data_IF_899348104672
#
_entry.id   IF_899348104672
#
_cell.length_a   1.000
_cell.length_b   1.000
_cell.length_c   1.000
_cell.angle_alpha   90.00
_cell.angle_beta   90.00
_cell.angle_gamma   90.00
#
_symmetry.space_group_name_H-M   'P 1'
#
loop_
_entity.id
_entity.type
_entity.pdbx_description
1 polymer ?
#
# COMPACT_ATOMS: atom_id res chain seq x y z
N UNK A 1 -7.57 -21.77 33.88
CA UNK A 1 -7.74 -22.81 32.87
C UNK A 1 -10.10 -22.76 32.46
N UNK A 2 -10.09 -21.62 31.97
CA UNK A 2 -11.61 -21.53 31.24
C UNK A 2 -11.67 -21.80 29.99
N UNK A 3 -12.18 -23.19 29.32
CA UNK A 3 -12.40 -23.05 27.88
C UNK A 3 -13.58 -22.25 27.65
N UNK A 4 -12.90 -21.09 26.69
CA UNK A 4 -14.72 -20.20 26.28
C UNK A 4 -14.86 -21.32 24.87
N UNK A 5 -16.07 -20.70 25.10
CA UNK A 5 -17.49 -21.55 23.85
C UNK A 5 -17.37 -21.30 22.56
N UNK A 6 -17.35 -22.37 22.08
CA UNK A 6 -17.38 -22.58 20.28
C UNK A 6 -17.95 -21.47 19.43
N UNK A 7 -18.22 -20.11 19.86
CA UNK A 7 -19.25 -19.92 18.43
C UNK A 7 -19.04 -19.73 16.87
N UNK A 8 -19.96 -19.69 16.38
CA UNK A 8 -19.92 -20.67 15.06
C UNK A 8 -19.39 -19.43 14.06
N UNK A 9 -18.15 -19.80 13.49
CA UNK A 9 -17.67 -19.04 12.52
C UNK A 9 -17.61 -19.53 11.13
N UNK A 10 -18.85 -20.07 10.75
CA UNK A 10 -19.52 -20.84 10.24
C UNK A 10 -19.37 -19.91 8.65
N UNK A 11 -18.30 -20.10 7.68
CA UNK A 11 -18.22 -19.26 6.19
C UNK A 11 -16.70 -18.79 6.40
N UNK A 12 -15.75 -18.44 7.25
CA UNK A 12 -15.32 -17.90 6.87
C UNK A 12 -13.68 -18.78 6.61
N UNK A 13 -12.63 -18.61 5.13
CA UNK A 13 -11.46 -19.46 5.24
C UNK A 13 -10.43 -18.79 5.83
N UNK A 14 -10.10 -19.61 6.87
CA UNK A 14 -8.93 -19.27 8.23
C UNK A 14 -7.89 -18.58 7.31
N UNK A 15 -8.18 -17.38 8.22
CA UNK A 15 -6.96 -16.14 7.90
C UNK A 15 -5.28 -16.40 8.51
N UNK A 16 -4.23 -15.97 7.64
CA UNK A 16 -3.41 -16.61 7.96
C UNK A 16 -2.38 -15.79 9.71
N UNK A 17 -3.05 -15.01 10.14
CA UNK A 17 -2.66 -14.44 11.52
C UNK A 17 -3.73 -14.74 12.26
N UNK A 18 -3.99 -13.92 13.83
CA UNK A 18 -4.89 -13.93 14.35
C UNK A 18 -5.32 -12.60 14.43
N UNK A 19 -6.79 -12.53 14.88
CA UNK A 19 -7.01 -10.31 15.25
C UNK A 19 -5.80 -9.56 15.75
N UNK A 20 -5.24 -8.38 15.75
CA UNK A 20 -4.56 -7.70 16.68
C UNK A 20 -3.16 -7.85 15.39
N UNK A 21 -2.99 -8.83 14.43
CA UNK A 21 -2.20 -9.34 13.98
C UNK A 21 -1.76 -9.29 12.10
N UNK A 22 -1.00 -8.20 11.65
CA UNK A 22 -0.84 -8.60 9.73
C UNK A 22 0.09 -9.98 9.38
N UNK A 23 -0.19 -10.71 8.34
CA UNK A 23 0.90 -11.28 7.81
C UNK A 23 2.38 -10.68 7.13
N UNK A 24 3.07 -11.26 8.17
CA UNK A 24 4.83 -10.80 7.34
C UNK A 24 5.61 -11.79 6.82
N UNK A 25 5.80 -11.79 5.65
CA UNK A 25 6.75 -13.02 5.22
C UNK A 25 7.76 -12.58 4.73
N UNK A 26 9.21 -13.38 5.43
CA UNK A 26 10.27 -13.26 5.53
C UNK A 26 11.18 -13.84 4.01
N UNK A 27 11.08 -12.86 2.69
CA UNK A 27 10.88 -13.23 1.13
C UNK A 27 12.14 -13.70 0.51
N UNK A 28 13.24 -13.71 2.34
CA UNK A 28 15.06 -14.21 1.65
C UNK A 28 15.01 -15.30 2.14
N UNK A 29 13.98 -16.19 2.52
CA UNK A 29 14.18 -17.49 2.30
C UNK A 29 13.00 -18.50 1.50
N UNK A 30 12.36 -18.43 1.04
CA UNK A 30 11.90 -19.19 0.19
C UNK A 30 12.07 -19.07 -1.55
N UNK A 31 12.53 -20.45 -1.76
CA UNK A 31 12.82 -20.33 -3.21
C UNK A 31 12.12 -20.71 -4.02
N UNK A 32 10.85 -20.50 -4.39
CA UNK A 32 9.55 -20.96 -4.84
C UNK A 32 8.90 -19.66 -6.04
N UNK A 33 8.59 -19.91 -7.42
CA UNK A 33 8.48 -18.60 -8.01
C UNK A 33 6.64 -19.11 -8.52
N UNK A 34 5.82 -19.47 -8.18
CA UNK A 34 4.57 -19.05 -8.55
C UNK A 34 3.40 -19.20 -7.25
N UNK A 35 2.80 -17.71 -7.44
CA UNK A 35 1.55 -17.81 -6.43
C UNK A 35 0.18 -18.30 -6.36
N UNK A 36 -0.05 -19.20 -8.10
CA UNK A 36 -1.02 -19.49 -8.33
C UNK A 36 -1.20 -20.99 -7.60
N UNK A 37 0.14 -21.63 -7.29
CA UNK A 37 -0.28 -23.04 -6.83
C UNK A 37 -0.20 -23.17 -5.45
N UNK A 38 -0.56 -22.67 -4.50
CA UNK A 38 -0.07 -21.92 -3.23
C UNK A 38 -1.51 -22.25 -2.13
N UNK A 39 -2.98 -22.42 -2.64
CA UNK A 39 -3.98 -22.40 -2.29
C UNK A 39 -4.32 -24.09 -2.15
N UNK A 40 -3.81 -24.83 -3.08
CA UNK A 40 -3.76 -26.82 -3.18
C UNK A 40 -2.78 -27.46 -2.73
N UNK A 41 -1.72 -26.17 -1.94
CA UNK A 41 -1.03 -27.26 -1.34
C UNK A 41 -0.52 -26.64 0.16
N UNK A 42 -1.02 -26.62 0.88
CA UNK A 42 -1.29 -26.34 2.20
C UNK A 42 -1.13 -28.29 2.70
N UNK A 43 -1.23 -28.99 2.16
CA UNK A 43 -0.57 -30.22 2.72
C UNK A 43 0.59 -30.49 2.55
N UNK A 44 1.68 -30.04 2.03
CA UNK A 44 3.11 -29.53 2.16
C UNK A 44 3.62 -28.86 3.46
N UNK A 45 3.46 -28.50 4.39
CA UNK A 45 3.71 -27.81 5.49
C UNK A 45 5.55 -27.76 5.54
N UNK A 46 5.93 -28.70 4.64
CA UNK A 46 7.81 -28.41 4.54
C UNK A 46 8.45 -27.35 3.70
N UNK A 47 7.54 -26.53 2.72
CA UNK A 47 7.79 -25.87 1.91
C UNK A 47 7.43 -23.98 2.17
N UNK A 48 7.15 -23.81 3.28
CA UNK A 48 6.65 -22.16 4.30
C UNK A 48 7.50 -22.55 5.00
N UNK A 49 8.64 -22.21 5.17
CA UNK A 49 10.14 -21.88 6.66
C UNK A 49 9.53 -20.68 6.95
N UNK A 50 9.02 -19.88 6.56
CA UNK A 50 8.54 -18.69 7.88
C UNK A 50 7.74 -17.26 7.33
N UNK A 51 6.41 -17.74 7.59
CA UNK A 51 5.38 -16.68 8.15
C UNK A 51 5.47 -16.19 9.29
N UNK A 52 6.13 -15.10 9.48
CA UNK A 52 5.71 -14.24 11.13
C UNK A 52 4.19 -13.38 10.90
N UNK A 53 3.78 -13.15 12.35
CA UNK A 53 2.73 -12.81 12.92
C UNK A 53 3.30 -11.55 13.51
N UNK A 54 3.08 -10.39 12.49
CA UNK A 54 3.48 -8.94 13.22
C UNK A 54 2.04 -8.34 14.45
N UNK A 55 2.58 -8.00 14.96
CA UNK A 55 1.40 -7.22 15.78
C UNK A 55 0.94 -5.83 15.17
N UNK A 56 -0.22 -5.38 14.56
CA UNK A 56 -0.86 -4.37 14.16
C UNK A 56 -0.14 -2.82 15.40
N UNK A 57 0.29 -1.65 15.06
CA UNK A 57 0.33 -0.59 16.41
C UNK A 57 -1.14 -0.25 16.36
N UNK A 58 -1.00 0.62 18.01
CA UNK A 58 -2.14 1.01 18.20
C UNK A 58 -2.83 2.15 17.74
N UNK A 59 -4.00 1.84 17.51
CA UNK A 59 -5.33 2.35 16.90
C UNK A 59 -5.36 1.91 15.52
N UNK A 60 -4.94 0.57 15.03
CA UNK A 60 -4.95 0.18 13.75
C UNK A 60 -5.97 -1.20 13.97
N UNK A 61 -6.56 -1.50 12.77
CA UNK A 61 -7.29 -2.93 13.12
C UNK A 61 -6.78 -3.87 11.90
N UNK A 62 -7.04 -4.69 11.48
CA UNK A 62 -7.12 -6.00 11.06
C UNK A 62 -8.05 -6.01 9.72
N UNK A 63 -7.41 -6.18 8.62
CA UNK A 63 -8.39 -7.31 7.51
C UNK A 63 -7.91 -7.64 7.03
N UNK A 64 -8.50 -8.68 6.36
CA UNK A 64 -8.20 -9.61 5.18
C UNK A 64 -8.04 -8.84 3.17
N UNK A 65 -6.81 -8.96 2.81
CA UNK A 65 -6.87 -8.49 1.31
C UNK A 65 -7.35 -9.70 0.83
N UNK A 66 -7.32 -9.24 -0.59
CA UNK A 66 -7.91 -9.99 -1.69
C UNK A 66 -6.66 -11.46 -1.89
N UNK A 67 -5.90 -11.46 -1.23
CA UNK A 67 -5.12 -12.28 -1.55
C UNK A 67 -4.94 -13.43 -0.24
N UNK A 68 -5.71 -13.45 0.60
CA UNK A 68 -5.88 -13.78 2.13
C UNK A 68 -5.09 -13.65 2.67
N UNK A 69 -4.42 -12.51 3.12
CA UNK A 69 -3.36 -12.14 4.02
C UNK A 69 -3.34 -11.40 4.90
N UNK A 70 -3.24 -11.45 6.45
CA UNK A 70 -3.48 -9.80 7.45
C UNK A 70 -2.92 -8.76 6.83
N UNK A 71 -4.15 -7.51 6.97
CA UNK A 71 -3.00 -6.40 6.68
C UNK A 71 -3.50 -5.56 7.74
N UNK A 72 -2.44 -4.62 8.23
CA UNK A 72 -3.00 -3.59 9.54
C UNK A 72 -3.77 -2.02 8.60
N UNK A 73 -4.76 -1.90 8.93
CA UNK A 73 -4.80 -0.62 8.38
C UNK A 73 -5.09 0.45 9.66
N UNK A 74 -4.35 1.73 9.68
CA UNK A 74 -4.15 2.93 10.63
C UNK A 74 -3.25 2.38 11.33
N UNK A 75 -2.85 3.44 12.53
CA UNK A 75 -2.29 3.88 13.92
C UNK A 75 -0.97 4.80 12.89
N UNK A 76 0.26 4.81 13.56
CA UNK A 76 1.06 5.83 13.34
C UNK A 76 2.04 5.49 12.47
N UNK A 77 1.97 6.39 11.52
CA UNK A 77 2.89 5.91 9.80
C UNK A 77 4.54 5.65 10.69
N UNK A 78 5.32 5.10 9.57
CA UNK A 78 6.90 5.15 9.96
C UNK A 78 7.67 6.16 9.63
N UNK A 79 6.84 6.83 8.36
CA UNK A 79 7.60 7.94 7.78
C UNK A 79 6.18 9.01 7.72
N UNK A 80 6.37 10.15 8.60
CA UNK A 80 5.26 11.49 8.82
C UNK A 80 5.54 12.20 7.35
N UNK A 81 4.39 11.70 6.31
CA UNK A 81 4.16 13.02 5.84
C UNK A 81 3.03 14.10 6.25
N UNK A 82 2.94 14.95 5.56
CA UNK A 82 1.94 16.20 5.68
C UNK A 82 0.58 15.34 5.64
N UNK A 83 -0.18 16.19 6.00
CA UNK A 83 -1.44 15.72 6.05
C UNK A 83 -1.61 15.34 4.50
N UNK A 84 -2.24 14.56 4.18
CA UNK A 84 -3.07 14.14 2.88
C UNK A 84 -1.94 13.79 2.01
N UNK A 85 -0.73 12.98 2.38
CA UNK A 85 0.40 13.06 1.31
C UNK A 85 0.76 11.41 1.72
N UNK A 86 1.53 10.85 0.82
CA UNK A 86 2.23 9.74 1.15
C UNK A 86 3.91 9.50 0.42
N UNK A 87 4.80 8.88 0.98
CA UNK A 87 5.82 8.63 -0.01
C UNK A 87 5.58 8.02 -0.57
N UNK A 88 6.12 8.09 -2.03
CA UNK A 88 6.59 7.89 -3.28
C UNK A 88 8.15 7.64 -3.70
N UNK A 89 8.31 6.41 -4.83
CA UNK A 89 9.23 6.02 -4.91
C UNK A 89 9.92 7.20 -5.88
N UNK A 90 11.46 7.89 -5.30
CA UNK A 90 12.33 8.10 -6.07
C UNK A 90 13.11 7.86 -6.97
N UNK A 91 13.22 6.16 -6.93
CA UNK A 91 14.35 5.61 -7.27
C UNK A 91 15.63 5.88 -6.87
N UNK A 92 15.98 7.44 -5.98
CA UNK A 92 17.47 7.29 -5.50
C UNK A 92 17.76 6.56 -4.00
N UNK A 93 18.81 5.65 -4.05
CA UNK A 93 18.80 4.64 -3.20
C UNK A 93 19.25 5.88 -2.12
N UNK A 94 19.73 7.48 -1.75
CA UNK A 94 20.41 7.87 -1.21
C UNK A 94 18.55 9.06 -0.36
N UNK A 95 17.27 8.72 -0.74
CA UNK A 95 16.16 9.71 -0.89
C UNK A 95 15.48 8.52 -1.55
N UNK A 96 14.99 7.50 -1.00
CA UNK A 96 14.23 6.07 -1.82
C UNK A 96 12.81 6.86 -1.90
N UNK A 97 12.22 7.53 -1.07
CA UNK A 97 10.69 7.83 -1.05
C UNK A 97 10.70 9.54 -0.82
N UNK A 98 9.72 10.10 -1.07
CA UNK A 98 9.83 11.36 -0.91
C UNK A 98 7.78 11.53 -0.98
N UNK A 99 7.47 12.13 -0.03
CA UNK A 99 5.95 12.90 0.52
C UNK A 99 5.48 13.57 -0.61
N UNK A 100 4.66 13.18 -1.29
CA UNK A 100 3.59 13.84 -2.47
C UNK A 100 2.39 14.19 -1.82
N UNK A 101 1.22 15.63 -1.91
CA UNK A 101 -0.03 15.49 -1.51
C UNK A 101 -0.39 14.10 -2.52
N UNK A 102 -1.79 13.55 -1.66
CA UNK A 102 -2.77 12.60 -2.27
C UNK A 102 -3.87 12.88 -3.86
N UNK A 103 -3.34 12.31 -4.94
CA UNK A 103 -4.70 12.98 -6.07
C UNK A 103 -5.83 12.89 -5.51
N UNK A 104 -6.41 14.03 -6.05
CA UNK A 104 -7.84 14.25 -6.43
C UNK A 104 -8.78 12.55 -6.00
N UNK A 105 -9.41 12.68 -5.11
CA UNK A 105 -10.62 11.47 -5.04
C UNK A 105 -9.87 10.36 -4.39
N UNK A 106 -8.56 10.46 -4.05
CA UNK A 106 -7.85 9.60 -3.03
C UNK A 106 -7.56 10.14 -1.43
N UNK A 107 -7.39 8.97 -0.26
CA UNK A 107 -7.36 9.39 0.90
C UNK A 107 -6.06 9.19 1.33
N UNK A 108 -5.37 9.60 2.09
CA UNK A 108 -4.58 9.15 2.90
C UNK A 108 -4.20 8.01 3.66
N UNK A 109 -4.05 7.17 3.94
CA UNK A 109 -4.49 5.74 4.79
C UNK A 109 -3.17 4.97 5.32
N UNK A 110 -2.83 4.78 6.51
CA UNK A 110 -2.08 3.87 6.92
C UNK A 110 -2.10 2.41 6.93
N UNK A 111 -1.29 1.88 6.14
CA UNK A 111 -1.41 0.34 5.81
C UNK A 111 -0.07 -0.42 6.07
N UNK A 112 -0.40 -1.05 7.09
CA UNK A 112 1.42 -1.89 7.34
C UNK A 112 2.57 -1.25 7.39
N UNK A 113 1.85 0.34 8.37
CA UNK A 113 2.78 1.26 8.95
C UNK A 113 3.46 2.46 7.75
N UNK A 114 2.90 2.43 6.63
CA UNK A 114 3.18 2.93 5.31
C UNK A 114 1.98 3.84 5.22
N UNK A 115 2.11 5.13 4.91
CA UNK A 115 1.35 5.75 4.33
C UNK A 115 0.76 5.88 2.86
N UNK A 116 -0.19 5.70 2.34
CA UNK A 116 -0.82 5.06 0.87
C UNK A 116 -1.48 6.36 0.72
N UNK A 117 -1.88 6.68 -0.50
CA UNK A 117 -2.91 7.30 -1.35
C UNK A 117 -3.90 5.97 -1.94
N UNK A 118 -5.13 5.90 -1.23
CA UNK A 118 -5.75 5.19 -1.46
C UNK A 118 -7.21 5.86 -2.27
N UNK A 119 -7.77 5.02 -3.19
CA UNK A 119 -9.46 5.82 -4.05
C UNK A 119 -10.05 4.70 -2.53
N UNK A 120 -10.81 5.48 -1.80
CA UNK A 120 -12.31 4.85 -1.01
C UNK A 120 -13.42 5.91 -0.39
N UNK A 121 -14.25 4.89 -0.53
CA UNK A 121 -15.72 5.31 -0.47
C UNK A 121 -16.50 4.25 0.32
N UNK A 122 -15.66 3.81 1.40
CA UNK A 122 -16.50 2.36 2.46
C UNK A 122 -17.15 3.47 3.38
N UNK A 123 -18.06 2.47 3.06
CA UNK A 123 -19.58 3.08 4.31
C UNK A 123 -18.57 2.88 5.68
N UNK A 124 -19.27 3.28 6.45
CA UNK A 124 -19.04 3.33 8.06
C UNK A 124 -18.80 1.89 8.59
N UNK A 125 -18.06 1.43 9.64
CA UNK A 125 -17.81 -0.41 9.23
C UNK A 125 -17.25 -1.29 8.42
N UNK A 126 -16.71 -0.22 7.34
CA UNK A 126 -15.95 -1.18 6.20
C UNK A 126 -14.55 -0.65 6.36
N UNK A 127 -13.53 -1.21 6.03
CA UNK A 127 -12.39 -0.79 5.57
C UNK A 127 -11.07 -1.02 3.98
N UNK A 128 -11.52 -0.55 3.33
CA UNK A 128 -10.48 -0.31 2.06
C UNK A 128 -9.38 -1.63 2.24
N UNK A 129 -9.64 -2.83 1.38
CA UNK A 129 -8.46 -3.72 0.93
C UNK A 129 -8.26 -3.82 0.03
N UNK A 130 -6.95 -4.20 -0.55
CA UNK A 130 -6.57 -4.10 -1.80
C UNK A 130 -7.41 -5.62 -2.20
N UNK A 131 -7.67 -5.43 -3.86
CA UNK A 131 -8.23 -6.96 -4.27
C UNK A 131 -7.16 -7.49 -5.24
N UNK A 132 -7.49 -8.76 -5.14
CA UNK A 132 -6.63 -9.92 -6.13
C UNK A 132 -6.86 -9.39 -7.65
N UNK A 133 -5.23 -9.75 -7.73
CA UNK A 133 -5.29 -9.23 -9.48
C UNK A 133 -4.15 -8.11 -9.90
N UNK A 134 -3.98 -8.01 -11.08
CA UNK A 134 -2.74 -6.98 -11.56
C UNK A 134 -2.96 -5.76 -11.84
N UNK A 135 -4.88 -5.57 -11.72
CA UNK A 135 -5.26 -4.45 -11.85
C UNK A 135 -5.14 -4.07 -10.12
N UNK A 136 -5.10 -2.64 -9.79
CA UNK A 136 -4.62 -2.12 -8.01
C UNK A 136 -6.60 -1.73 -8.52
N UNK A 137 -7.13 -2.48 -7.42
CA UNK A 137 -8.55 -2.19 -6.90
C UNK A 137 -8.75 -2.06 -5.53
N UNK A 138 -9.54 -1.61 -4.58
CA UNK A 138 -10.04 -1.69 -3.85
C UNK A 138 -11.43 -2.06 -3.57
N UNK A 139 -11.78 -2.95 -2.54
CA UNK A 139 -12.98 -3.66 -1.92
C UNK A 139 -13.04 -2.90 -0.77
N UNK A 140 -14.55 -2.67 0.17
CA UNK A 140 -14.92 -2.69 1.36
C UNK A 140 -15.18 -4.18 2.09
N UNK A 141 -14.38 -3.93 3.22
CA UNK A 141 -14.15 -5.35 3.57
C UNK A 141 -14.43 -5.24 5.01
N UNK A 142 -15.07 -5.89 5.29
CA UNK A 142 -15.69 -6.29 6.85
C UNK A 142 -13.79 -6.32 7.97
N UNK A 143 -13.66 -5.56 9.12
CA UNK A 143 -12.53 -5.61 9.81
C UNK A 143 -12.84 -7.04 10.44
N UNK A 144 -11.44 -6.99 11.06
CA UNK A 144 -12.20 -8.71 11.52
C UNK A 144 -12.16 -8.21 13.17
N UNK A 145 -11.71 -7.34 13.83
CA UNK A 145 -12.60 -6.68 15.21
C UNK A 145 -13.89 -6.18 15.17
N UNK A 146 -14.61 -6.07 16.06
CA UNK A 146 -15.65 -5.51 15.92
C UNK A 146 -15.73 -4.34 15.85
N UNK A 147 -17.07 -3.71 14.60
CA UNK A 147 -16.67 -2.54 13.97
C UNK A 147 -17.09 -0.99 15.00
N UNK A 148 -17.69 -1.63 16.20
CA UNK A 148 -18.20 -0.68 16.66
C UNK A 148 -17.23 -0.22 17.79
N UNK A 149 -16.19 -1.22 17.89
CA UNK A 149 -14.97 -0.66 19.34
C UNK A 149 -14.02 -0.07 18.58
N UNK A 150 -14.26 0.11 16.83
CA UNK A 150 -13.00 0.83 16.07
C UNK A 150 -13.03 3.08 16.09
N UNK A 151 -11.98 3.27 16.51
CA UNK A 151 -11.94 4.49 16.74
C UNK A 151 -11.78 4.68 14.85
N UNK A 152 -12.97 4.84 14.16
CA UNK A 152 -12.80 4.73 12.72
C UNK A 152 -11.29 5.78 11.76
N UNK A 153 -11.66 7.18 12.80
CA UNK A 153 -11.22 7.87 12.25
C UNK A 153 -9.32 7.88 12.08
N UNK A 154 -8.90 6.75 12.98
CA UNK A 154 -7.61 6.27 12.95
C UNK A 154 -6.84 5.19 12.01
N UNK A 155 -8.31 4.84 11.51
CA UNK A 155 -7.92 3.91 10.00
C UNK A 155 -8.18 4.27 8.98
N UNK A 156 -9.53 5.12 8.59
CA UNK A 156 -9.76 5.66 7.88
C UNK A 156 -10.11 7.36 7.35
N UNK A 157 -9.01 7.99 7.48
CA UNK A 157 -9.64 9.51 7.90
C UNK A 157 -10.08 9.96 7.03
N UNK A 158 -11.26 11.60 7.52
CA UNK A 158 -12.01 12.09 5.96
C UNK A 158 -11.08 12.48 5.00
N UNK A 159 -11.43 12.38 4.09
CA UNK A 159 -11.16 13.33 2.79
C UNK A 159 -11.22 14.52 3.20
N UNK A 160 -9.69 15.52 3.38
CA UNK A 160 -9.76 16.38 3.72
C UNK A 160 -10.74 17.50 2.10
N UNK A 161 -11.08 18.74 2.18
CA UNK A 161 -12.17 19.22 1.09
C UNK A 161 -11.46 19.51 -0.04
N UNK A 162 -9.81 19.91 0.11
CA UNK A 162 -9.17 19.77 -0.61
C UNK A 162 -7.73 19.73 -0.11
N UNK A 163 -6.88 19.23 -1.35
CA UNK A 163 -5.73 19.07 -1.39
C UNK A 163 -4.34 20.34 -0.44
N UNK A 164 -3.22 19.28 0.08
CA UNK A 164 -2.94 20.91 0.84
C UNK A 164 -2.24 21.28 -0.20
N UNK A 165 -1.82 22.80 0.20
CA UNK A 165 -1.06 24.06 -0.14
C UNK A 165 0.14 23.48 -0.78
N UNK A 166 0.84 23.45 -2.29
CA UNK A 166 1.94 23.00 -2.36
C UNK A 166 2.16 24.25 -3.34
N UNK A 167 3.55 24.52 -4.09
CA UNK A 167 4.25 25.40 -4.31
C UNK A 167 4.54 24.89 -5.62
N UNK A 168 4.10 25.87 -6.71
CA UNK A 168 4.78 25.87 -8.08
C UNK A 168 5.96 25.19 -8.54
N UNK A 169 6.60 24.41 -7.91
CA UNK A 169 8.41 23.89 -8.66
C UNK A 169 8.67 24.93 -9.51
N UNK A 170 10.01 25.45 -9.92
CA UNK A 170 10.43 25.78 -11.27
C UNK A 170 11.14 24.66 -12.07
N UNK A 171 11.21 24.63 -12.78
CA UNK A 171 12.21 24.60 -14.17
C UNK A 171 13.43 23.43 -13.66
N UNK A 172 13.33 22.22 -13.51
CA UNK A 172 14.69 21.29 -12.75
C UNK A 172 14.67 21.07 -11.51
N UNK A 173 13.50 21.83 -10.80
CA UNK A 173 13.11 21.76 -9.55
C UNK A 173 11.80 20.61 -8.67
N UNK A 174 12.91 19.93 -7.95
CA UNK A 174 11.38 18.82 -7.47
C UNK A 174 10.43 19.21 -5.84
N UNK A 175 9.24 19.15 -5.91
CA UNK A 175 8.62 18.86 -4.40
C UNK A 175 9.61 18.31 -3.37
N UNK A 176 9.85 18.63 -2.20
CA UNK A 176 9.86 18.21 -1.01
C UNK A 176 9.32 18.05 -0.12
N UNK A 177 9.09 17.31 1.14
CA UNK A 177 8.19 17.86 2.23
C UNK A 177 8.97 18.48 3.10
N UNK A 178 9.10 19.24 4.00
CA UNK A 178 9.88 20.03 4.90
C UNK A 178 8.96 19.12 6.11
N UNK A 179 9.42 18.17 7.17
CA UNK A 179 9.17 17.82 8.24
C UNK A 179 9.01 19.15 9.47
N UNK A 180 10.24 19.64 9.42
CA UNK A 180 10.30 20.73 10.29
C UNK A 180 9.21 21.70 10.37
N UNK A 181 9.40 21.98 9.18
CA UNK A 181 8.30 23.57 8.85
C UNK A 181 6.79 23.21 8.54
N UNK A 182 6.79 21.94 8.52
CA UNK A 182 5.28 21.20 8.09
C UNK A 182 4.78 21.88 7.03
N UNK A 183 5.85 21.93 5.44
CA UNK A 183 5.26 22.94 4.34
C UNK A 183 6.16 21.78 3.67
N UNK A 184 5.56 22.32 1.99
CA UNK A 184 6.44 21.86 0.73
C UNK A 184 6.93 23.23 0.71
N UNK A 185 8.25 22.41 -0.09
CA UNK A 185 9.39 23.43 -0.70
C UNK A 185 10.22 22.84 -1.52
N UNK A 186 10.57 23.58 -2.68
CA UNK A 186 11.11 22.82 -4.07
C UNK A 186 12.37 23.16 -3.91
N UNK A 187 13.22 22.40 -4.21
CA UNK A 187 14.70 22.12 -4.80
C UNK A 187 15.22 21.84 -5.51
N UNK A 188 16.41 22.38 -5.96
CA UNK A 188 17.18 21.75 -6.98
C UNK A 188 17.41 19.81 -7.12
N UNK A 189 17.26 19.67 -8.16
CA UNK A 189 17.60 18.23 -8.96
C UNK A 189 19.18 18.71 -8.63
N UNK A 190 19.84 18.33 -7.54
CA UNK A 190 21.23 17.79 -7.76
C UNK A 190 21.93 16.94 -8.61
N UNK A 191 22.95 16.80 -8.77
CA UNK A 191 24.02 15.86 -9.62
C UNK A 191 23.39 14.73 -9.78
N UNK A 192 23.45 14.23 -10.56
CA UNK A 192 22.73 12.84 -11.18
C UNK A 192 21.25 12.53 -10.58
N UNK A 193 20.31 13.27 -10.22
CA UNK A 193 19.01 12.86 -10.52
C UNK A 193 17.98 14.07 -11.35
N UNK A 194 17.10 13.70 -11.69
CA UNK A 194 16.24 14.35 -12.95
C UNK A 194 14.75 14.51 -11.86
N UNK A 195 14.10 14.87 -12.97
CA UNK A 195 12.82 15.36 -12.46
C UNK A 195 12.02 14.27 -12.82
N UNK A 196 11.49 13.22 -11.93
CA UNK A 196 9.85 12.50 -12.18
C UNK A 196 9.01 13.10 -11.93
N UNK A 197 7.91 12.75 -12.78
CA UNK A 197 6.47 13.09 -12.09
C UNK A 197 6.05 12.04 -11.38
N UNK A 198 5.19 12.05 -9.94
CA UNK A 198 4.85 11.47 -9.36
C UNK A 198 3.11 12.37 -8.45
N UNK A 199 2.04 11.45 -8.93
CA UNK A 199 0.66 12.37 -8.61
C UNK A 199 0.53 13.09 -9.42
N UNK A 200 1.47 13.84 -10.81
CA UNK A 200 1.53 14.90 -11.27
C UNK A 200 2.23 16.09 -10.37
N UNK A 201 2.91 15.69 -9.79
CA UNK A 201 3.71 16.50 -9.17
C UNK A 201 5.21 16.57 -9.31
N UNK A 202 5.79 17.18 -9.42
CA UNK A 202 7.40 17.55 -9.96
C UNK A 202 8.79 16.30 -8.75
N UNK A 203 9.28 15.82 -8.91
CA UNK A 203 10.22 15.27 -7.70
C UNK A 203 11.43 14.68 -8.03
N UNK A 204 12.56 15.12 -7.54
CA UNK A 204 13.73 14.75 -7.64
C UNK A 204 13.96 13.50 -7.40
N UNK A 205 14.27 12.57 -8.34
CA UNK A 205 15.02 10.86 -7.92
C UNK A 205 16.06 10.38 -9.08
N UNK A 206 15.69 9.17 -9.13
CA UNK A 206 17.05 8.34 -10.10
C UNK A 206 16.06 7.59 -11.03
N UNK A 207 16.44 7.39 -12.14
CA UNK A 207 15.60 6.76 -13.09
C UNK A 207 15.95 4.78 -12.65
N UNK A 208 15.73 4.56 -11.58
CA UNK A 208 16.16 3.22 -11.43
C UNK A 208 15.36 2.42 -11.13
N UNK A 209 13.70 2.51 -11.24
CA UNK A 209 12.91 1.58 -11.55
C UNK A 209 12.80 1.05 -13.06
N UNK A 210 12.74 -0.20 -12.77
CA UNK A 210 13.17 -1.03 -14.38
C UNK A 210 11.42 -0.34 -15.10
N UNK A 211 11.64 0.22 -15.68
CA UNK A 211 10.26 0.55 -16.52
C UNK A 211 10.13 -0.71 -17.12
N UNK A 212 8.48 -1.28 -16.57
CA UNK A 212 8.16 -2.74 -17.24
C UNK A 212 7.40 -2.38 -19.01
N UNK A 213 7.93 -3.33 -19.47
CA UNK A 213 7.29 -3.25 -20.89
C UNK A 213 6.20 -2.23 -21.34
N UNK A 214 5.75 -2.11 -22.69
CA UNK A 214 4.71 -1.28 -22.98
C UNK A 214 3.32 -1.89 -22.50
N UNK A 215 2.61 -1.12 -22.06
CA UNK A 215 1.33 -2.07 -21.04
C UNK A 215 1.45 -2.44 -19.95
N UNK A 216 2.82 -3.19 -19.25
CA UNK A 216 3.22 -3.74 -18.07
C UNK A 216 2.94 -2.80 -16.61
N UNK A 217 2.41 -3.23 -16.28
CA UNK A 217 2.14 -2.73 -14.30
C UNK A 217 3.53 -3.38 -13.65
N UNK A 218 4.04 -2.45 -12.74
CA UNK A 218 4.65 -3.40 -11.68
C UNK A 218 3.51 -4.06 -10.73
N UNK A 219 3.23 -5.10 -10.84
CA UNK A 219 2.68 -5.64 -9.43
C UNK A 219 3.46 -6.03 -7.78
N UNK A 220 3.28 -5.14 -7.29
CA UNK A 220 4.20 -5.20 -5.60
C UNK A 220 3.35 -6.66 -5.53
N UNK A 221 3.52 -7.88 -6.31
CA UNK A 221 3.38 -9.50 -5.43
C UNK A 221 4.13 -9.38 -4.56
N UNK A 222 3.42 -9.61 -3.41
CA UNK A 222 4.02 -10.34 -2.62
C UNK A 222 4.58 -11.95 -2.43
N UNK A 223 5.03 -12.17 -3.72
CA UNK A 223 5.80 -13.26 -4.37
C UNK A 223 6.81 -13.53 -2.64
N UNK A 224 7.27 -14.95 -3.21
CA UNK A 224 7.90 -15.15 -1.34
C UNK A 224 9.45 -14.70 -1.54
N UNK A 225 9.52 -14.44 -2.99
CA UNK A 225 10.92 -14.05 -3.34
C UNK A 225 11.41 -12.59 -3.04
N UNK A 226 10.24 -11.59 -2.78
CA UNK A 226 9.87 -9.95 -2.88
C UNK A 226 10.63 -9.46 -4.25
N UNK A 227 10.35 -10.44 -5.39
CA UNK A 227 10.68 -9.45 -6.74
C UNK A 227 9.43 -9.06 -7.43
N UNK A 228 9.35 -7.93 -7.19
CA UNK A 228 8.52 -7.32 -8.48
C UNK A 228 8.40 -8.04 -9.83
N UNK A 229 7.30 -7.83 -10.26
CA UNK A 229 6.99 -8.61 -11.54
C UNK A 229 6.28 -7.36 -12.29
N UNK A 230 6.64 -7.17 -13.41
CA UNK A 230 6.03 -6.60 -14.65
C UNK A 230 4.77 -7.70 -15.50
N UNK A 231 3.62 -7.21 -14.99
CA UNK A 231 2.50 -7.95 -15.88
C UNK A 231 1.99 -7.18 -16.84
N UNK A 232 1.39 -7.51 -17.81
CA UNK A 232 0.52 -6.82 -18.92
C UNK A 232 -0.85 -6.66 -18.37
N UNK A 233 -0.99 -5.57 -18.44
CA UNK A 233 -2.56 -5.16 -17.90
C UNK A 233 -3.41 -5.78 -18.82
N UNK A 234 -4.55 -6.17 -18.62
CA UNK A 234 -5.64 -6.85 -19.15
C UNK A 234 -6.27 -6.11 -19.71
N UNK A 235 -6.71 -6.32 -21.42
CA UNK A 235 -7.44 -5.61 -22.17
C UNK A 235 -7.77 -3.80 -22.31
N UNK A 236 -8.86 -4.13 -21.58
CA UNK A 236 -9.89 -3.12 -21.06
C UNK A 236 -9.44 -2.30 -19.70
N UNK A 237 -8.40 -2.54 -19.20
CA UNK A 237 -7.35 -1.71 -18.34
C UNK A 237 -6.69 -0.81 -18.72
N UNK A 238 -6.52 0.40 -18.15
CA UNK A 238 -5.87 1.65 -18.58
C UNK A 238 -4.51 1.61 -18.05
N UNK A 239 -3.58 1.64 -18.31
CA UNK A 239 -2.08 1.81 -17.34
C UNK A 239 -1.91 3.27 -17.44
N UNK A 240 -1.97 3.20 -15.85
CA UNK A 240 -1.63 4.20 -15.05
C UNK A 240 0.20 4.43 -14.73
N UNK A 241 0.53 5.56 -15.13
CA UNK A 241 2.21 6.08 -14.36
C UNK A 241 1.69 7.25 -13.63
N UNK A 242 0.54 7.86 -13.41
CA UNK A 242 0.44 9.08 -12.61
C UNK A 242 1.20 8.90 -11.41
N UNK A 243 1.18 7.71 -10.83
CA UNK A 243 1.92 7.20 -9.33
C UNK A 243 3.39 7.35 -9.84
N UNK A 244 3.91 7.35 -10.58
CA UNK A 244 5.04 7.04 -10.71
C UNK A 244 5.77 6.00 -11.17
N UNK A 245 4.51 4.20 -10.09
CA UNK A 245 4.89 3.20 -10.62
C UNK A 245 3.57 2.59 -11.49
N UNK A 246 4.12 1.86 -12.83
CA UNK A 246 3.08 1.71 -13.72
C UNK A 246 1.83 1.00 -12.78
N UNK A 247 0.84 0.73 -12.99
CA UNK A 247 -0.40 0.28 -12.59
C UNK A 247 -1.23 0.15 -13.28
N UNK A 248 -2.25 -1.00 -13.63
CA UNK A 248 -3.41 -1.06 -14.15
C UNK A 248 -4.32 -0.95 -13.20
N UNK A 249 -5.42 0.09 -13.81
CA UNK A 249 -6.50 0.77 -13.17
C UNK A 249 -7.65 0.26 -13.90
N UNK A 250 -8.66 0.52 -13.11
CA UNK A 250 -10.46 -0.21 -14.10
C UNK A 250 -9.97 1.37 -14.71
N UNK A 251 -10.98 1.47 -15.62
CA UNK A 251 -11.18 2.74 -16.41
C UNK A 251 -12.59 3.38 -15.54
N UNK A 252 -12.49 4.59 -14.88
CA UNK A 252 -13.74 5.05 -14.53
C UNK A 252 -14.57 5.64 -15.34
#
# INVERSE_FOLDING_TARGET
>A
LLAAPSASARQRKDPSCPEGYRTYVDTRISGAGNPSLQRHQMDNRKLFSSYACERCAKGAITVVDGYGWNVCLGGRPKLPCGPHAAPVGTGDPDRPEVCVPCPAGQRQVVVNGSLRCLPHDCKAGTAPARHRGVVEEYRCVDPYEDPDLIVWENVVPSAPKAPPPVPSCAEGQGLLWDATAKEYRCEACGEGRTLLSRYGYPVCGRETVPRCGKREAFVDVHDLRGRAQCEKCPRRYTLSEESGVPRCLRPG
#
